data_IF_733037164213
#
_entry.id   IF_733037164213
#
_cell.length_a   1.000
_cell.length_b   1.000
_cell.length_c   1.000
_cell.angle_alpha   90.00
_cell.angle_beta   90.00
_cell.angle_gamma   90.00
#
_symmetry.space_group_name_H-M   'P 1'
#
loop_
_entity.id
_entity.type
_entity.pdbx_description
1 polymer ?
#
# COMPACT_ATOMS: atom_id res chain seq x y z
N UNK A 1 -62.02 -43.88 -61.27
CA UNK A 1 -61.85 -45.15 -61.95
C UNK A 1 -60.35 -45.24 -61.64
N UNK A 2 -59.88 -46.33 -61.89
CA UNK A 2 -59.86 -47.60 -62.39
C UNK A 2 -60.39 -48.62 -61.26
N UNK A 3 -61.40 -49.76 -61.49
CA UNK A 3 -61.17 -51.18 -62.62
C UNK A 3 -60.42 -52.35 -61.44
N UNK A 4 -60.81 -53.07 -61.74
CA UNK A 4 -61.84 -54.81 -61.82
C UNK A 4 -61.19 -55.79 -61.16
N UNK A 5 -62.55 -56.97 -60.25
CA UNK A 5 -63.23 -58.05 -61.37
C UNK A 5 -63.65 -59.00 -60.66
N UNK A 6 -64.91 -59.37 -61.23
CA UNK A 6 -65.68 -60.38 -60.83
C UNK A 6 -66.10 -61.39 -59.92
N UNK A 7 -67.30 -61.76 -59.51
CA UNK A 7 -67.56 -63.56 -58.99
C UNK A 7 -67.58 -64.81 -59.72
N UNK A 8 -68.68 -65.72 -59.59
CA UNK A 8 -69.52 -66.61 -58.42
C UNK A 8 -69.28 -67.95 -58.96
N UNK A 9 -69.97 -68.92 -57.96
CA UNK A 9 -70.31 -70.16 -58.35
C UNK A 9 -71.54 -71.04 -57.51
N UNK A 10 -72.57 -71.36 -58.13
CA UNK A 10 -73.71 -72.03 -57.63
C UNK A 10 -74.36 -73.24 -58.26
N UNK A 11 -74.88 -74.31 -57.24
CA UNK A 11 -75.84 -75.08 -57.80
C UNK A 11 -75.80 -76.49 -56.81
N UNK A 12 -76.36 -77.34 -57.22
CA UNK A 12 -78.11 -78.19 -56.75
C UNK A 12 -78.53 -79.66 -56.86
N UNK A 13 -79.50 -79.88 -56.33
CA UNK A 13 -79.84 -81.23 -56.46
C UNK A 13 -79.62 -82.49 -55.76
N UNK A 14 -80.09 -83.94 -55.70
CA UNK A 14 -81.26 -83.99 -55.72
C UNK A 14 -81.43 -85.27 -54.63
N UNK A 15 -82.73 -85.65 -55.19
CA UNK A 15 -83.27 -86.68 -54.17
C UNK A 15 -84.03 -87.95 -55.51
N UNK A 16 -84.08 -89.52 -55.11
CA UNK A 16 -85.21 -89.84 -55.66
C UNK A 16 -85.48 -91.42 -55.09
N UNK A 17 -86.79 -91.73 -55.27
CA UNK A 17 -87.84 -92.90 -54.63
C UNK A 17 -87.52 -93.56 -55.82
N UNK A 18 -88.11 -95.24 -55.69
CA UNK A 18 -89.21 -95.79 -55.51
C UNK A 18 -89.91 -97.34 -56.61
N UNK A 19 -89.99 -98.70 -56.25
CA UNK A 19 -91.09 -99.24 -56.99
C UNK A 19 -90.20 -100.89 -57.73
N UNK A 20 -90.58 -101.88 -57.60
CA UNK A 20 -92.04 -102.76 -57.28
C UNK A 20 -91.86 -104.36 -56.91
N UNK A 21 -93.05 -105.04 -57.45
CA UNK A 21 -93.11 -106.33 -57.24
C UNK A 21 -93.45 -107.96 -57.92
N UNK A 22 -92.92 -108.67 -57.61
CA UNK A 22 -93.92 -110.23 -57.69
C UNK A 22 -93.97 -111.10 -58.99
N UNK A 23 -93.54 -112.48 -58.85
CA UNK A 23 -94.68 -113.45 -59.32
C UNK A 23 -93.95 -114.82 -59.17
N UNK A 24 -95.05 -115.86 -59.28
CA UNK A 24 -94.94 -117.26 -58.82
C UNK A 24 -95.09 -118.68 -60.03
N UNK A 25 -94.70 -119.62 -59.80
CA UNK A 25 -95.73 -120.95 -60.38
C UNK A 25 -94.08 -122.26 -60.40
N UNK A 26 -94.88 -123.32 -60.39
CA UNK A 26 -95.54 -124.52 -60.29
C UNK A 26 -94.69 -125.66 -59.95
N UNK A 27 -96.13 -127.16 -59.47
CA UNK A 27 -95.94 -127.63 -58.55
C UNK A 27 -96.03 -129.01 -59.93
N UNK A 28 -95.28 -130.22 -59.81
CA UNK A 28 -95.72 -131.71 -59.54
C UNK A 28 -94.37 -132.54 -59.08
N UNK A 29 -94.62 -134.02 -58.90
CA UNK A 29 -95.70 -135.26 -58.16
C UNK A 29 -94.41 -135.96 -57.85
N UNK A 30 -94.08 -136.14 -56.51
CA UNK A 30 -93.77 -137.81 -56.81
C UNK A 30 -92.30 -138.00 -56.40
N UNK A 31 -91.83 -138.13 -55.00
CA UNK A 31 -91.15 -139.57 -54.54
C UNK A 31 -90.65 -138.78 -52.81
N UNK A 32 -91.31 -140.01 -51.77
CA UNK A 32 -91.59 -139.44 -50.12
C UNK A 32 -90.65 -140.62 -49.44
N UNK A 33 -89.58 -140.38 -49.21
CA UNK A 33 -88.52 -141.25 -48.65
C UNK A 33 -87.35 -139.98 -48.28
N UNK A 34 -86.87 -139.29 -49.31
CA UNK A 34 -85.63 -138.62 -48.84
C UNK A 34 -86.14 -137.17 -47.39
N UNK A 35 -87.53 -136.54 -47.49
CA UNK A 35 -88.04 -135.60 -46.92
C UNK A 35 -87.67 -135.23 -45.26
N UNK A 36 -87.12 -136.55 -44.72
CA UNK A 36 -86.93 -136.44 -42.78
C UNK A 36 -85.33 -135.84 -42.52
N UNK A 37 -84.89 -136.56 -43.69
CA UNK A 37 -83.52 -135.66 -43.29
C UNK A 37 -82.64 -134.46 -43.25
N UNK A 38 -83.69 -134.02 -44.17
CA UNK A 38 -83.51 -132.25 -45.05
C UNK A 38 -84.09 -131.34 -44.27
N UNK A 39 -85.51 -132.26 -43.55
CA UNK A 39 -86.47 -130.68 -42.50
C UNK A 39 -85.28 -130.70 -40.92
N UNK A 40 -84.79 -131.53 -40.70
CA UNK A 40 -84.05 -131.27 -39.32
C UNK A 40 -82.41 -130.24 -39.58
N UNK A 41 -81.59 -129.91 -40.78
CA UNK A 41 -81.29 -129.66 -41.05
C UNK A 41 -81.65 -127.93 -41.34
N UNK A 42 -82.81 -128.26 -41.81
CA UNK A 42 -83.73 -126.03 -42.13
C UNK A 42 -83.83 -126.07 -40.94
N UNK A 43 -84.00 -126.97 -40.17
CA UNK A 43 -84.95 -125.85 -38.28
C UNK A 43 -83.54 -125.78 -38.17
N UNK A 44 -82.48 -126.39 -37.54
CA UNK A 44 -81.08 -125.90 -37.21
C UNK A 44 -80.30 -124.46 -37.86
N UNK A 45 -80.55 -124.32 -38.90
CA UNK A 45 -80.10 -123.02 -39.94
C UNK A 45 -81.45 -121.67 -39.34
N UNK A 46 -82.41 -122.03 -39.26
CA UNK A 46 -83.27 -120.96 -39.16
C UNK A 46 -83.10 -120.43 -37.57
N UNK A 47 -82.91 -121.58 -36.84
CA UNK A 47 -82.32 -120.97 -35.07
C UNK A 47 -81.16 -120.13 -35.15
N UNK A 48 -80.04 -120.80 -36.12
CA UNK A 48 -79.09 -119.22 -36.04
C UNK A 48 -79.53 -118.06 -36.92
N UNK A 49 -80.17 -117.85 -37.91
CA UNK A 49 -80.68 -117.04 -38.26
C UNK A 49 -81.79 -115.83 -37.41
N UNK A 50 -82.31 -116.40 -36.34
CA UNK A 50 -83.52 -115.91 -35.45
C UNK A 50 -82.34 -115.04 -34.11
N UNK A 51 -81.09 -116.13 -33.73
CA UNK A 51 -80.21 -115.55 -32.87
C UNK A 51 -79.19 -114.10 -33.39
N UNK A 52 -78.60 -114.16 -34.88
CA UNK A 52 -78.39 -113.14 -35.64
C UNK A 52 -78.87 -111.72 -35.71
N UNK A 53 -80.31 -111.84 -35.67
CA UNK A 53 -80.76 -110.34 -36.23
C UNK A 53 -81.56 -109.78 -34.65
N UNK A 54 -81.57 -110.64 -33.37
CA UNK A 54 -81.86 -109.67 -32.50
C UNK A 54 -80.44 -109.31 -32.02
N UNK A 55 -79.51 -109.43 -31.98
CA UNK A 55 -78.23 -108.73 -31.85
C UNK A 55 -77.84 -107.54 -32.92
N UNK A 56 -78.09 -107.53 -33.20
CA UNK A 56 -78.22 -106.16 -34.95
C UNK A 56 -78.80 -105.16 -34.61
N UNK A 57 -80.59 -105.97 -33.95
CA UNK A 57 -81.61 -104.68 -32.96
C UNK A 57 -81.05 -103.99 -31.94
N UNK A 58 -80.37 -104.94 -31.10
CA UNK A 58 -79.87 -103.97 -29.58
C UNK A 58 -78.94 -102.97 -30.41
N UNK A 59 -77.07 -103.60 -31.00
CA UNK A 59 -76.53 -102.61 -31.51
C UNK A 59 -77.06 -101.20 -32.06
N UNK A 60 -78.19 -100.91 -32.98
CA UNK A 60 -78.39 -99.86 -33.26
C UNK A 60 -79.46 -99.08 -32.68
N UNK A 61 -79.84 -99.99 -31.07
CA UNK A 61 -80.64 -98.42 -30.60
C UNK A 61 -79.44 -98.12 -29.82
N UNK A 62 -78.52 -98.56 -29.10
CA UNK A 62 -77.52 -98.00 -28.49
C UNK A 62 -76.72 -96.62 -29.09
N UNK A 63 -76.35 -97.02 -30.46
CA UNK A 63 -75.57 -95.54 -31.25
C UNK A 63 -76.44 -94.93 -31.65
N UNK A 64 -77.81 -94.99 -31.41
CA UNK A 64 -78.43 -93.40 -31.37
C UNK A 64 -79.03 -92.70 -30.43
N UNK A 65 -78.95 -92.99 -29.39
CA UNK A 65 -78.80 -92.66 -28.23
C UNK A 65 -77.16 -91.28 -28.08
N UNK A 66 -75.97 -91.69 -28.20
CA UNK A 66 -75.14 -90.88 -28.41
C UNK A 66 -75.27 -89.85 -28.96
N UNK A 67 -75.58 -89.91 -30.74
CA UNK A 67 -75.68 -89.12 -31.80
C UNK A 67 -76.12 -87.32 -30.94
N UNK A 68 -77.33 -87.77 -30.51
CA UNK A 68 -78.41 -87.32 -29.74
C UNK A 68 -77.95 -85.38 -28.90
N UNK A 69 -77.05 -86.42 -28.02
CA UNK A 69 -76.07 -85.62 -27.13
C UNK A 69 -74.89 -84.76 -27.15
N UNK A 70 -74.79 -85.18 -28.58
CA UNK A 70 -73.43 -84.45 -28.82
C UNK A 70 -73.69 -83.14 -29.81
N UNK A 71 -74.98 -83.71 -30.09
CA UNK A 71 -75.35 -82.39 -31.27
C UNK A 71 -76.29 -81.31 -30.04
N UNK A 72 -76.23 -81.29 -29.17
CA UNK A 72 -76.99 -80.21 -27.97
C UNK A 72 -75.76 -79.92 -27.07
N UNK A 73 -74.87 -79.84 -27.47
CA UNK A 73 -73.65 -79.20 -26.29
C UNK A 73 -73.15 -78.35 -27.30
N UNK A 74 -72.91 -78.49 -28.51
CA UNK A 74 -71.91 -77.97 -29.57
C UNK A 74 -72.80 -76.48 -29.64
N UNK A 75 -74.09 -76.28 -29.42
CA UNK A 75 -74.63 -75.67 -29.95
C UNK A 75 -75.12 -74.43 -28.59
N UNK A 76 -74.60 -75.01 -27.30
CA UNK A 76 -74.72 -73.86 -26.37
C UNK A 76 -73.01 -73.43 -25.99
N UNK A 77 -72.04 -74.08 -26.31
CA UNK A 77 -70.92 -73.26 -26.46
C UNK A 77 -70.47 -72.02 -27.58
N UNK A 78 -71.48 -72.07 -28.82
CA UNK A 78 -71.10 -70.99 -29.77
C UNK A 78 -71.74 -69.75 -29.38
N UNK A 79 -72.78 -69.75 -28.52
CA UNK A 79 -73.54 -68.46 -28.38
C UNK A 79 -73.22 -67.91 -26.90
N UNK A 80 -72.46 -68.48 -26.01
CA UNK A 80 -71.56 -67.59 -25.17
C UNK A 80 -70.49 -66.77 -25.49
N UNK A 81 -69.43 -67.53 -26.47
CA UNK A 81 -68.66 -66.44 -27.05
C UNK A 81 -68.39 -65.46 -27.98
N UNK A 82 -69.75 -65.66 -28.14
CA UNK A 82 -70.18 -64.42 -29.49
C UNK A 82 -70.31 -63.19 -28.68
N UNK A 83 -70.89 -63.13 -27.27
CA UNK A 83 -71.61 -62.39 -26.14
C UNK A 83 -70.25 -61.97 -25.78
N UNK A 84 -68.83 -62.90 -25.43
CA UNK A 84 -67.86 -62.31 -24.29
C UNK A 84 -67.18 -61.57 -25.58
N UNK A 85 -66.75 -61.95 -27.14
CA UNK A 85 -65.81 -60.88 -27.80
C UNK A 85 -66.45 -59.29 -27.99
N UNK A 86 -68.14 -59.49 -27.70
CA UNK A 86 -68.29 -58.00 -28.45
C UNK A 86 -68.19 -57.27 -26.79
N UNK A 87 -68.16 -57.95 -25.94
CA UNK A 87 -68.06 -56.75 -24.63
C UNK A 87 -66.79 -56.49 -24.13
N UNK A 88 -66.18 -57.21 -24.82
CA UNK A 88 -64.44 -57.08 -24.71
C UNK A 88 -63.71 -56.28 -26.09
N UNK A 89 -64.54 -56.01 -27.26
CA UNK A 89 -64.08 -54.85 -27.69
C UNK A 89 -64.89 -53.86 -27.65
N UNK A 90 -66.06 -53.55 -27.23
CA UNK A 90 -66.85 -52.75 -26.33
C UNK A 90 -65.69 -51.88 -25.29
N UNK A 91 -65.02 -52.72 -23.99
CA UNK A 91 -64.45 -52.28 -23.07
C UNK A 91 -63.16 -51.61 -23.96
N UNK A 92 -62.07 -52.23 -24.66
CA UNK A 92 -61.54 -51.89 -25.30
C UNK A 92 -61.17 -50.82 -26.32
N UNK A 93 -62.26 -50.61 -26.82
CA UNK A 93 -62.27 -49.31 -27.31
C UNK A 93 -63.31 -48.32 -26.30
N UNK A 94 -63.68 -48.23 -25.57
CA UNK A 94 -63.31 -47.48 -24.33
C UNK A 94 -62.58 -47.12 -23.14
N UNK A 95 -61.06 -48.33 -23.21
CA UNK A 95 -60.05 -47.59 -22.48
C UNK A 95 -59.16 -47.33 -23.64
N UNK A 96 -59.10 -47.38 -24.97
CA UNK A 96 -58.13 -46.88 -26.10
C UNK A 96 -58.78 -45.29 -26.11
N UNK A 97 -60.09 -44.87 -26.32
CA UNK A 97 -60.28 -43.48 -26.23
C UNK A 97 -59.56 -42.91 -24.85
N UNK A 98 -59.95 -43.46 -23.84
CA UNK A 98 -59.33 -42.66 -22.86
C UNK A 98 -57.70 -42.73 -22.30
N UNK A 99 -57.12 -43.60 -23.01
CA UNK A 99 -55.72 -43.44 -23.05
C UNK A 99 -55.25 -42.42 -24.07
N UNK A 100 -56.05 -42.20 -25.40
CA UNK A 100 -56.10 -41.49 -26.40
C UNK A 100 -56.01 -39.71 -26.01
N UNK A 101 -57.31 -39.31 -24.97
CA UNK A 101 -57.65 -38.71 -24.56
C UNK A 101 -56.64 -37.91 -23.29
N UNK A 102 -56.11 -38.74 -22.56
CA UNK A 102 -55.19 -39.18 -21.61
C UNK A 102 -53.97 -38.51 -21.82
N UNK A 103 -53.21 -39.35 -23.34
CA UNK A 103 -52.21 -38.57 -23.46
C UNK A 103 -52.24 -37.83 -24.22
N UNK A 104 -53.39 -36.71 -24.97
CA UNK A 104 -53.48 -35.73 -25.52
C UNK A 104 -53.19 -34.49 -24.33
N UNK A 105 -53.99 -35.04 -23.07
CA UNK A 105 -53.76 -34.25 -21.40
C UNK A 105 -52.34 -34.01 -21.27
N UNK A 106 -51.58 -35.00 -21.50
CA UNK A 106 -50.05 -35.20 -20.53
C UNK A 106 -49.61 -34.49 -21.84
N UNK A 107 -49.62 -34.66 -23.14
CA UNK A 107 -48.92 -33.87 -23.82
C UNK A 107 -48.67 -32.28 -24.33
N UNK A 108 -50.26 -31.75 -23.45
CA UNK A 108 -50.77 -30.30 -23.76
C UNK A 108 -50.09 -29.97 -22.12
N UNK A 109 -50.56 -30.96 -21.29
CA UNK A 109 -49.53 -30.45 -19.82
C UNK A 109 -47.66 -30.37 -20.14
N UNK A 110 -47.25 -31.32 -21.13
CA UNK A 110 -45.95 -31.61 -21.09
C UNK A 110 -45.49 -29.82 -21.55
N UNK A 111 -46.33 -29.46 -23.13
CA UNK A 111 -45.93 -28.75 -23.59
C UNK A 111 -46.17 -27.35 -22.96
N UNK A 112 -46.80 -27.17 -22.30
CA UNK A 112 -46.94 -25.71 -21.12
C UNK A 112 -46.21 -25.77 -20.24
N UNK A 113 -45.64 -27.14 -19.25
CA UNK A 113 -44.86 -26.77 -18.77
C UNK A 113 -42.89 -26.78 -19.07
N UNK A 114 -43.16 -27.07 -20.39
CA UNK A 114 -41.79 -26.95 -20.88
C UNK A 114 -41.77 -25.30 -21.28
N UNK A 115 -42.65 -25.00 -21.81
CA UNK A 115 -42.86 -23.43 -22.15
C UNK A 115 -42.40 -22.47 -20.88
N UNK A 116 -43.44 -22.90 -19.79
CA UNK A 116 -42.85 -22.46 -18.44
C UNK A 116 -41.33 -22.66 -18.06
N UNK A 117 -40.97 -23.90 -18.29
CA UNK A 117 -39.49 -24.21 -17.73
C UNK A 117 -38.22 -22.77 -18.58
N UNK A 118 -38.69 -22.70 -20.10
CA UNK A 118 -38.03 -21.95 -21.29
C UNK A 118 -38.47 -20.74 -20.83
N UNK A 119 -39.82 -19.66 -20.03
CA UNK A 119 -39.79 -18.82 -19.75
C UNK A 119 -38.49 -18.37 -18.39
N UNK A 120 -39.24 -18.89 -17.54
CA UNK A 120 -37.93 -19.30 -16.51
C UNK A 120 -36.76 -19.60 -16.44
N UNK A 121 -36.12 -20.11 -17.33
CA UNK A 121 -35.10 -19.99 -17.97
C UNK A 121 -34.10 -18.75 -18.64
N UNK A 122 -35.22 -18.10 -19.13
CA UNK A 122 -35.16 -16.97 -19.98
C UNK A 122 -34.83 -15.67 -19.25
N UNK A 123 -35.71 -15.82 -18.06
CA UNK A 123 -35.45 -14.81 -16.79
C UNK A 123 -34.32 -14.81 -16.25
N UNK A 124 -34.25 -16.00 -15.71
CA UNK A 124 -32.89 -16.10 -15.04
C UNK A 124 -31.68 -15.96 -16.01
N UNK A 125 -31.12 -16.38 -17.15
CA UNK A 125 -30.26 -15.82 -18.00
C UNK A 125 -30.17 -14.67 -17.88
N UNK A 126 -31.48 -13.67 -18.02
CA UNK A 126 -31.79 -11.73 -17.94
C UNK A 126 -30.95 -11.37 -16.89
N UNK A 127 -31.58 -12.04 -15.45
CA UNK A 127 -31.36 -11.92 -14.14
C UNK A 127 -29.48 -12.32 -13.77
N UNK A 128 -29.05 -13.21 -14.46
CA UNK A 128 -27.39 -13.77 -14.41
C UNK A 128 -26.92 -12.18 -14.91
N UNK A 129 -27.15 -11.64 -16.37
CA UNK A 129 -26.49 -10.96 -16.79
C UNK A 129 -26.40 -9.89 -16.02
N UNK A 130 -27.07 -9.23 -15.58
CA UNK A 130 -27.98 -7.61 -14.83
C UNK A 130 -27.06 -8.29 -13.70
N UNK A 131 -26.51 -9.48 -12.96
CA UNK A 131 -25.68 -9.79 -11.81
C UNK A 131 -24.49 -9.72 -12.13
N UNK A 132 -24.09 -10.41 -13.39
CA UNK A 132 -22.93 -10.13 -13.66
C UNK A 132 -22.41 -8.45 -14.15
N UNK A 133 -23.08 -7.83 -14.46
CA UNK A 133 -22.79 -6.41 -15.26
C UNK A 133 -23.11 -5.91 -13.67
N UNK A 134 -24.08 -5.91 -12.95
CA UNK A 134 -23.52 -5.40 -11.51
C UNK A 134 -22.40 -5.90 -10.60
N UNK A 135 -21.83 -7.11 -10.69
CA UNK A 135 -20.50 -7.39 -9.95
C UNK A 135 -19.44 -6.49 -11.02
N UNK A 136 -19.47 -6.72 -12.23
CA UNK A 136 -18.52 -5.80 -12.78
C UNK A 136 -18.15 -4.15 -12.47
N UNK A 137 -19.35 -3.89 -12.53
CA UNK A 137 -19.62 -2.19 -12.10
C UNK A 137 -18.95 -2.16 -10.51
N UNK A 138 -19.32 -2.92 -9.50
CA UNK A 138 -18.44 -2.89 -8.12
C UNK A 138 -17.03 -3.14 -8.36
N UNK A 139 -16.71 -4.24 -9.00
CA UNK A 139 -15.51 -4.50 -8.85
C UNK A 139 -14.22 -3.06 -9.44
N UNK A 140 -14.95 -2.36 -10.55
CA UNK A 140 -14.18 -1.21 -10.91
C UNK A 140 -14.77 -0.46 -10.31
N UNK A 141 -15.68 0.23 -9.48
CA UNK A 141 -15.74 0.81 -8.27
C UNK A 141 -14.60 0.82 -6.65
N UNK A 142 -14.53 -0.60 -6.63
CA UNK A 142 -13.91 -1.35 -5.70
C UNK A 142 -12.50 -0.73 -6.05
N UNK A 143 -12.06 -0.62 -7.36
CA UNK A 143 -10.60 -0.51 -7.63
C UNK A 143 -10.53 0.86 -8.05
N UNK A 144 -11.51 1.55 -7.68
CA UNK A 144 -11.24 3.53 -8.25
C UNK A 144 -11.10 3.66 -6.77
N UNK A 145 -11.79 3.06 -5.35
CA UNK A 145 -11.68 3.42 -4.01
C UNK A 145 -10.56 2.95 -3.70
N UNK A 146 -9.73 1.89 -3.77
CA UNK A 146 -8.60 1.25 -3.69
C UNK A 146 -7.09 2.45 -4.13
N UNK A 147 -7.59 2.81 -5.08
CA UNK A 147 -6.72 3.87 -6.08
C UNK A 147 -6.88 5.35 -4.98
N UNK A 148 -8.12 5.91 -4.89
CA UNK A 148 -8.25 6.58 -3.93
C UNK A 148 -7.43 7.02 -2.76
N UNK A 149 -7.72 5.15 -1.89
CA UNK A 149 -6.80 5.26 -0.51
C UNK A 149 -5.36 5.10 -0.50
N UNK A 150 -4.99 4.65 -1.74
CA UNK A 150 -3.27 4.92 -2.15
C UNK A 150 -2.87 6.32 -2.65
N UNK A 151 -3.62 6.86 -3.11
CA UNK A 151 -3.07 8.32 -3.22
C UNK A 151 -3.46 9.18 -1.91
N UNK A 152 -4.70 8.91 -1.14
CA UNK A 152 -4.52 9.52 0.36
C UNK A 152 -3.46 9.16 1.00
N UNK A 153 -3.08 7.91 1.05
CA UNK A 153 -1.58 7.39 1.65
C UNK A 153 -0.38 8.00 1.15
N UNK A 154 -0.16 8.08 0.22
CA UNK A 154 0.91 8.54 -0.70
C UNK A 154 0.89 10.02 -0.44
N UNK A 155 0.07 10.92 -0.51
CA UNK A 155 0.05 12.24 0.04
C UNK A 155 -0.07 12.86 1.52
N UNK A 156 -0.19 11.34 2.10
CA UNK A 156 0.14 11.80 3.62
C UNK A 156 1.61 11.25 4.17
N UNK A 157 1.99 10.26 2.96
CA UNK A 157 3.52 10.09 3.16
C UNK A 157 4.51 11.39 2.73
N UNK A 158 3.91 11.79 1.99
CA UNK A 158 4.80 12.65 1.25
C UNK A 158 4.38 14.31 2.04
N UNK A 159 3.53 14.26 2.87
CA UNK A 159 3.42 15.67 4.24
C UNK A 159 4.59 14.77 4.87
N UNK A 160 4.35 13.90 5.61
CA UNK A 160 5.31 13.73 6.67
C UNK A 160 7.04 13.83 6.00
N UNK A 161 6.95 13.31 5.34
CA UNK A 161 8.36 13.12 4.82
C UNK A 161 9.27 14.70 4.73
N UNK A 162 8.59 14.93 3.65
CA UNK A 162 9.13 16.91 3.88
C UNK A 162 8.98 17.96 4.99
N UNK A 163 7.70 17.47 5.36
CA UNK A 163 8.04 18.22 7.26
C UNK A 163 9.37 17.45 7.65
N UNK A 164 9.85 16.34 7.93
CA UNK A 164 10.53 15.71 8.53
C UNK A 164 11.82 16.22 8.24
N UNK A 165 12.16 15.98 6.41
CA UNK A 165 13.47 16.49 5.79
C UNK A 165 13.67 17.94 5.88
N UNK A 166 12.38 18.98 5.61
CA UNK A 166 12.54 20.23 5.83
C UNK A 166 12.87 20.72 6.86
N UNK A 167 12.85 19.93 8.61
CA UNK A 167 13.07 20.54 10.14
C UNK A 167 14.22 20.42 9.95
N UNK A 168 15.11 18.70 9.23
CA UNK A 168 16.11 18.40 9.81
C UNK A 168 17.36 19.28 9.01
N UNK A 169 16.75 20.03 7.98
CA UNK A 169 17.55 20.81 7.18
C UNK A 169 17.39 22.00 7.44
N UNK A 170 16.60 22.91 8.38
CA UNK A 170 16.72 23.68 8.54
C UNK A 170 17.13 23.63 9.93
N UNK A 171 17.50 22.63 10.94
CA UNK A 171 18.01 22.50 12.60
C UNK A 171 19.96 22.43 11.92
N UNK A 172 20.48 21.30 10.46
CA UNK A 172 21.11 21.78 9.79
C UNK A 172 22.09 22.75 9.72
N UNK A 173 21.33 23.70 9.16
CA UNK A 173 21.89 25.18 8.87
C UNK A 173 21.81 25.83 10.50
N UNK A 174 21.18 26.01 10.90
CA UNK A 174 21.45 26.41 12.31
C UNK A 174 22.70 25.95 12.91
N UNK A 175 22.75 24.75 12.81
CA UNK A 175 23.89 24.30 13.50
C UNK A 175 24.97 24.64 12.76
N UNK A 176 25.09 25.18 11.49
CA UNK A 176 25.91 25.15 10.86
C UNK A 176 26.38 26.92 11.15
N UNK A 177 25.47 27.10 11.09
CA UNK A 177 25.36 29.18 11.42
C UNK A 177 26.08 29.09 13.18
N UNK A 178 25.71 28.36 13.69
CA UNK A 178 26.48 28.33 15.13
C UNK A 178 27.66 27.80 15.60
N UNK A 179 27.88 26.73 14.46
CA UNK A 179 29.79 25.85 14.11
C UNK A 179 30.57 27.52 14.12
N UNK A 180 30.17 28.06 12.65
CA UNK A 180 30.92 28.98 11.70
C UNK A 180 30.90 30.27 12.76
N UNK A 181 30.02 30.53 13.62
CA UNK A 181 30.00 32.06 14.25
C UNK A 181 31.03 31.65 15.14
N UNK A 182 30.88 30.30 16.24
CA UNK A 182 32.03 29.88 17.12
C UNK A 182 33.15 29.91 16.75
N UNK A 183 33.82 29.54 15.21
CA UNK A 183 35.21 29.68 14.56
C UNK A 183 35.51 30.65 14.85
N UNK A 184 34.64 31.77 13.70
CA UNK A 184 35.08 32.96 13.00
C UNK A 184 35.27 34.16 14.89
N UNK A 185 34.50 33.66 15.97
CA UNK A 185 34.54 34.52 17.18
C UNK A 185 35.67 33.94 18.06
N UNK A 186 36.01 33.25 17.59
CA UNK A 186 37.29 32.29 18.34
C UNK A 186 38.75 32.39 17.46
N UNK A 187 38.41 32.78 16.71
CA UNK A 187 39.77 33.72 15.66
C UNK A 187 40.00 34.99 16.16
N UNK A 188 38.78 35.47 15.98
CA UNK A 188 38.72 37.53 16.25
C UNK A 188 39.29 37.52 17.63
N UNK A 189 38.99 37.01 18.63
CA UNK A 189 39.34 36.65 19.98
C UNK A 189 40.68 36.61 20.21
N UNK A 190 41.33 35.73 19.40
CA UNK A 190 43.14 34.84 19.18
C UNK A 190 43.41 36.66 18.85
N UNK A 191 43.21 36.69 17.35
CA UNK A 191 44.25 37.94 16.64
C UNK A 191 43.90 39.51 17.90
N UNK A 192 42.77 39.52 18.57
CA UNK A 192 42.65 40.60 19.23
C UNK A 192 43.38 40.66 20.89
N UNK A 193 43.41 38.96 21.07
CA UNK A 193 44.62 38.86 21.96
C UNK A 193 46.17 39.18 22.18
N UNK A 194 46.61 38.67 20.74
CA UNK A 194 47.90 39.21 20.01
C UNK A 194 48.16 40.32 19.91
N UNK A 195 47.02 41.55 19.42
CA UNK A 195 47.36 42.39 19.36
C UNK A 195 47.51 43.75 20.98
N UNK A 196 46.18 42.97 21.35
CA UNK A 196 46.91 43.23 22.86
C UNK A 196 48.06 43.62 23.43
N UNK A 197 48.33 41.85 23.12
CA UNK A 197 49.95 41.59 23.70
C UNK A 197 51.07 42.47 23.38
N UNK A 198 50.92 43.11 22.01
CA UNK A 198 52.06 44.00 20.85
C UNK A 198 51.73 45.15 21.84
N UNK A 199 50.56 45.95 22.21
CA UNK A 199 50.56 46.79 23.06
C UNK A 199 51.13 47.20 23.92
N UNK A 200 51.03 46.03 25.11
CA UNK A 200 51.77 45.78 26.57
C UNK A 200 53.45 45.64 26.18
N UNK A 201 53.29 45.03 25.11
CA UNK A 201 55.38 44.79 24.76
C UNK A 201 55.76 46.54 24.54
N UNK A 202 55.07 46.94 23.43
CA UNK A 202 55.62 48.70 23.00
C UNK A 202 55.29 49.74 24.23
N UNK A 203 54.36 49.34 25.54
CA UNK A 203 54.33 50.32 26.59
C UNK A 203 55.51 49.53 27.30
N UNK A 204 56.11 48.35 27.43
CA UNK A 204 57.29 48.01 28.40
C UNK A 204 58.30 48.64 27.49
N UNK A 205 58.23 48.63 26.17
CA UNK A 205 59.53 49.01 25.44
C UNK A 205 60.08 50.82 25.92
N UNK A 206 58.71 51.96 25.36
CA UNK A 206 58.75 52.77 25.54
C UNK A 206 58.81 53.80 26.86
N UNK A 207 58.47 52.82 28.27
CA UNK A 207 58.53 53.18 29.59
C UNK A 207 60.34 52.64 29.72
N UNK A 208 60.92 51.87 28.95
CA UNK A 208 62.42 51.58 29.39
C UNK A 208 63.68 52.14 28.80
N UNK A 209 62.73 52.83 27.47
CA UNK A 209 63.43 53.88 26.68
C UNK A 209 63.36 55.47 27.79
N UNK A 210 62.35 55.57 28.02
CA UNK A 210 62.37 57.03 28.70
C UNK A 210 62.98 56.74 30.26
N UNK A 211 63.24 55.81 31.03
CA UNK A 211 64.14 55.81 31.68
C UNK A 211 65.31 55.63 31.61
N UNK A 212 65.97 54.88 30.38
CA UNK A 212 66.87 54.98 29.76
C UNK A 212 67.60 56.65 29.56
N UNK A 213 66.68 57.12 29.23
CA UNK A 213 67.00 58.58 28.78
C UNK A 213 66.95 59.88 29.36
N UNK A 214 66.41 59.50 30.97
CA UNK A 214 66.65 60.28 32.38
C UNK A 214 68.11 59.87 32.71
N UNK A 215 67.58 58.38 33.13
CA UNK A 215 69.32 57.92 33.54
C UNK A 215 70.78 58.84 32.68
N UNK A 216 70.40 58.67 31.51
CA UNK A 216 71.51 59.59 30.71
C UNK A 216 72.11 60.79 30.93
N UNK A 217 70.74 61.77 31.15
CA UNK A 217 70.49 63.15 31.60
C UNK A 217 71.04 63.45 33.33
N UNK A 218 70.40 62.58 33.68
CA UNK A 218 70.84 62.71 35.15
C UNK A 218 72.80 62.30 35.29
N UNK A 219 73.19 61.21 34.43
CA UNK A 219 74.63 61.15 34.62
C UNK A 219 75.54 62.21 33.82
N UNK A 220 75.24 62.94 33.10
CA UNK A 220 75.19 63.95 32.31
C UNK A 220 75.43 65.14 33.36
N UNK A 221 74.20 65.60 34.22
CA UNK A 221 74.27 66.58 35.00
C UNK A 221 75.17 65.94 36.14
N UNK A 222 75.35 64.91 36.69
CA UNK A 222 75.95 64.71 37.94
C UNK A 222 77.60 64.77 37.46
N UNK A 223 77.80 64.18 35.99
CA UNK A 223 79.47 64.59 35.29
C UNK A 223 79.68 65.84 35.84
N UNK A 224 78.44 67.22 35.52
CA UNK A 224 79.24 68.41 35.17
C UNK A 224 79.24 69.11 36.63
N UNK A 225 77.93 68.39 37.57
CA UNK A 225 78.51 68.89 39.18
C UNK A 225 79.80 68.66 39.83
N UNK A 226 79.85 67.33 39.12
CA UNK A 226 81.56 67.27 39.52
C UNK A 226 82.62 67.53 39.29
N UNK A 227 82.81 68.40 37.83
CA UNK A 227 83.54 69.46 36.78
C UNK A 227 83.35 70.60 37.86
N UNK A 228 82.09 71.55 38.04
CA UNK A 228 81.96 72.56 38.36
C UNK A 228 82.28 72.26 39.67
N UNK A 229 82.15 71.33 40.92
CA UNK A 229 82.95 71.14 42.00
C UNK A 229 83.80 71.56 41.93
N UNK A 230 84.98 70.45 41.05
CA UNK A 230 86.35 70.70 40.83
C UNK A 230 86.79 71.96 40.50
N UNK A 231 86.23 72.68 39.75
CA UNK A 231 86.62 74.24 39.69
C UNK A 231 86.51 75.24 40.61
N UNK A 232 85.71 75.08 41.30
CA UNK A 232 84.92 75.79 42.35
C UNK A 232 86.31 75.49 43.77
N UNK A 233 86.19 74.04 44.34
CA UNK A 233 87.43 73.97 44.39
C UNK A 233 89.37 74.25 44.65
N UNK A 234 89.21 74.08 42.92
CA UNK A 234 90.81 74.82 42.30
C UNK A 234 90.71 76.50 42.96
N UNK A 235 89.67 77.24 42.12
CA UNK A 235 89.35 78.88 42.42
C UNK A 235 89.22 79.01 43.91
N UNK A 236 89.31 78.50 44.90
CA UNK A 236 89.29 78.82 46.31
C UNK A 236 90.37 78.08 46.87
N UNK A 237 91.17 77.23 46.34
CA UNK A 237 92.22 77.07 46.70
C UNK A 237 93.59 78.52 45.87
N UNK A 238 93.32 78.54 45.23
CA UNK A 238 94.11 80.02 44.70
C UNK A 238 93.82 80.64 45.59
N UNK A 239 92.44 80.93 46.04
CA UNK A 239 92.76 82.18 46.89
C UNK A 239 92.93 82.32 48.25
N UNK A 240 93.30 80.70 48.65
CA UNK A 240 93.42 80.70 50.12
C UNK A 240 95.28 80.89 49.91
N UNK A 241 95.77 80.82 48.62
CA UNK A 241 97.32 80.31 48.27
C UNK A 241 97.40 82.12 48.55
N UNK A 242 96.98 82.60 47.99
CA UNK A 242 96.80 84.52 48.03
C UNK A 242 96.41 84.96 49.56
N UNK A 243 95.85 84.46 50.14
CA UNK A 243 95.50 84.90 51.12
C UNK A 243 96.61 84.71 52.77
N UNK A 244 97.24 83.22 52.31
CA UNK A 244 98.49 83.09 53.12
C UNK A 244 99.39 84.08 52.35
N UNK A 245 99.68 85.10 51.76
CA UNK A 245 100.71 86.05 52.01
C UNK A 245 100.92 87.04 52.94
N UNK A 246 99.73 87.29 53.13
CA UNK A 246 98.63 88.42 54.13
C UNK A 246 100.21 88.75 54.85
N UNK A 247 100.91 89.52 55.59
CA UNK A 247 101.29 89.54 56.64
C UNK A 247 100.82 89.73 58.02
N UNK A 248 100.06 90.73 58.21
CA UNK A 248 99.33 90.38 59.51
C UNK A 248 98.62 89.21 59.67
N UNK A 249 99.23 88.73 60.63
CA UNK A 249 98.18 87.04 61.04
C UNK A 249 96.45 87.23 61.31
N UNK A 250 96.14 88.02 62.00
CA UNK A 250 94.78 88.87 62.09
C UNK A 250 94.12 88.92 60.87
N UNK A 251 94.27 89.68 59.99
CA UNK A 251 93.66 89.98 58.70
C UNK A 251 94.20 88.73 57.80
N UNK A 252 95.04 88.13 58.18
CA UNK A 252 95.04 86.54 57.46
C UNK A 252 94.19 85.45 57.95
N UNK A 253 94.29 85.56 59.06
CA UNK A 253 92.91 84.36 59.95
C UNK A 253 91.73 84.92 59.32
N UNK A 254 91.18 86.53 59.00
CA UNK A 254 90.21 86.49 58.92
C UNK A 254 89.70 86.54 57.33
N UNK A 255 90.31 86.45 56.85
CA UNK A 255 90.56 86.19 55.22
C UNK A 255 90.30 84.73 54.70
N UNK A 256 91.02 83.95 55.26
CA UNK A 256 90.79 82.28 55.11
C UNK A 256 89.37 82.11 55.81
N UNK A 257 88.31 82.60 56.89
CA UNK A 257 87.86 82.47 56.94
C UNK A 257 86.78 82.75 56.28
N UNK A 258 86.96 83.98 55.58
CA UNK A 258 86.00 84.38 54.79
C UNK A 258 85.99 83.42 53.08
N UNK A 259 87.21 83.30 53.33
CA UNK A 259 87.37 82.27 51.99
C UNK A 259 86.22 81.28 52.28
N UNK A 260 86.30 80.51 53.13
CA UNK A 260 86.06 79.01 53.83
C UNK A 260 84.29 79.14 53.80
N UNK A 261 84.15 79.97 54.07
CA UNK A 261 82.43 80.65 54.53
C UNK A 261 81.88 80.52 53.06
N UNK A 262 82.83 81.38 52.16
CA UNK A 262 82.05 81.69 50.34
C UNK A 262 82.46 80.61 49.66
N UNK A 263 83.41 79.56 49.83
CA UNK A 263 83.44 78.24 49.48
C UNK A 263 82.22 77.54 49.86
N UNK A 264 82.14 76.86 50.94
CA UNK A 264 80.77 76.42 51.54
C UNK A 264 79.65 77.02 51.26
N UNK A 265 79.32 78.11 50.87
CA UNK A 265 78.39 78.95 50.29
C UNK A 265 77.73 78.71 48.68
N UNK A 266 79.48 78.64 48.04
CA UNK A 266 79.27 78.21 46.51
C UNK A 266 78.92 76.88 46.30
N UNK A 267 79.42 76.09 46.87
CA UNK A 267 79.43 74.45 46.63
C UNK A 267 77.76 74.60 46.96
N UNK A 268 77.17 75.05 48.10
CA UNK A 268 75.66 74.80 48.69
C UNK A 268 74.79 75.14 47.36
N UNK A 269 74.98 76.74 46.96
CA UNK A 269 74.53 76.59 45.89
C UNK A 269 74.75 76.38 44.50
N UNK A 270 75.22 75.57 43.78
CA UNK A 270 76.07 74.74 42.87
C UNK A 270 74.79 73.08 43.30
N UNK A 271 74.85 72.64 44.35
CA UNK A 271 74.38 71.53 44.45
C UNK A 271 72.89 71.95 45.01
N UNK A 272 72.33 73.24 45.10
CA UNK A 272 71.04 73.58 45.06
C UNK A 272 70.48 73.36 43.35
N UNK A 273 71.26 73.90 42.71
CA UNK A 273 71.04 74.14 41.26
C UNK A 273 70.60 72.39 40.56
N UNK A 274 71.79 72.15 41.10
CA UNK A 274 72.14 70.62 40.29
C UNK A 274 70.67 69.66 41.21
N UNK A 275 70.22 69.66 42.27
CA UNK A 275 69.32 69.22 42.93
C UNK A 275 67.84 69.81 42.19
N UNK A 276 67.70 70.98 41.88
CA UNK A 276 66.42 71.51 41.14
C UNK A 276 66.69 71.02 39.94
N UNK A 277 67.87 70.79 38.98
CA UNK A 277 67.90 69.70 37.61
C UNK A 277 67.74 68.61 37.64
N UNK A 278 67.82 68.42 38.43
CA UNK A 278 67.71 66.22 38.26
C UNK A 278 66.30 66.40 38.50
N UNK A 279 65.44 66.87 39.58
CA UNK A 279 64.12 67.45 39.99
C UNK A 279 63.49 67.18 38.83
N UNK A 280 63.85 68.47 37.92
CA UNK A 280 63.27 68.47 36.79
C UNK A 280 63.27 67.25 35.39
N UNK A 281 64.16 66.70 35.82
CA UNK A 281 64.41 65.26 35.11
C UNK A 281 63.42 64.35 35.57
N UNK A 282 63.53 64.17 36.91
CA UNK A 282 62.25 63.46 37.24
C UNK A 282 60.98 63.54 37.05
N UNK A 283 60.03 64.92 36.97
CA UNK A 283 59.11 65.59 36.58
C UNK A 283 58.72 65.32 35.28
N UNK A 284 60.00 65.21 34.49
CA UNK A 284 59.94 64.98 32.51
C UNK A 284 59.30 63.77 32.64
N UNK A 285 60.43 62.70 33.22
CA UNK A 285 60.10 60.88 33.50
C UNK A 285 58.56 60.55 33.84
N UNK A 286 58.19 61.41 35.02
CA UNK A 286 56.67 61.22 35.92
C UNK A 286 55.58 61.55 34.65
N UNK A 287 56.05 62.55 34.04
CA UNK A 287 54.92 63.07 33.06
C UNK A 287 54.89 62.37 31.74
N UNK A 288 56.39 61.80 31.55
CA UNK A 288 56.07 60.96 29.80
C UNK A 288 56.03 59.57 30.19
N UNK A 289 55.69 59.31 31.54
CA UNK A 289 55.41 57.53 31.97
C UNK A 289 54.02 57.41 32.19
N UNK A 290 53.34 59.03 32.67
CA UNK A 290 51.95 59.11 32.39
C UNK A 290 51.13 59.49 31.09
N UNK A 291 51.77 59.86 30.18
CA UNK A 291 51.13 60.04 28.73
C UNK A 291 51.64 58.32 27.79
N UNK A 292 52.68 57.80 28.51
CA UNK A 292 52.81 56.55 27.76
C UNK A 292 51.67 55.73 27.75
N UNK A 293 50.91 55.84 29.19
CA UNK A 293 50.31 54.64 30.08
C UNK A 293 48.92 54.90 29.42
N UNK A 294 48.66 56.46 29.64
CA UNK A 294 46.94 57.08 28.98
C UNK A 294 47.53 56.73 27.35
N UNK A 295 48.17 56.52 26.55
CA UNK A 295 47.95 55.99 25.17
C UNK A 295 47.43 54.69 24.68
N UNK A 296 48.53 54.01 26.36
CA UNK A 296 48.56 52.71 25.85
C UNK A 296 46.61 52.17 26.24
N UNK A 297 46.31 52.62 27.53
CA UNK A 297 44.55 52.26 27.51
C UNK A 297 44.04 52.75 26.76
N UNK A 298 44.21 54.04 26.30
CA UNK A 298 43.01 54.52 24.53
C UNK A 298 43.20 53.47 23.93
N UNK A 299 44.32 53.15 23.46
CA UNK A 299 44.76 51.73 22.72
C UNK A 299 44.36 50.66 22.80
N UNK A 300 44.39 50.20 23.78
CA UNK A 300 43.39 49.04 24.59
C UNK A 300 42.42 48.88 24.22
N UNK A 301 41.75 49.82 24.74
CA UNK A 301 40.52 50.68 24.74
C UNK A 301 39.61 50.41 23.28
N UNK A 302 40.35 51.27 22.59
CA UNK A 302 40.04 51.25 20.99
C UNK A 302 39.76 49.58 20.63
N UNK A 303 40.57 48.64 20.86
CA UNK A 303 41.24 47.48 20.45
C UNK A 303 40.21 46.36 21.15
N UNK A 304 39.70 46.17 22.04
CA UNK A 304 38.44 45.82 22.68
C UNK A 304 37.29 46.23 22.33
N UNK A 305 36.96 47.34 22.13
CA UNK A 305 35.80 48.15 21.28
C UNK A 305 35.69 47.58 20.00
N UNK A 306 36.64 47.12 19.65
CA UNK A 306 36.56 47.04 17.68
C UNK A 306 36.57 45.51 18.03
N UNK A 307 36.90 44.57 18.69
CA UNK A 307 36.96 43.47 18.99
C UNK A 307 35.12 42.98 19.16
N UNK A 308 34.42 44.02 20.35
CA UNK A 308 33.27 44.18 20.39
C UNK A 308 32.05 43.99 19.48
N UNK A 309 32.45 45.17 17.92
CA UNK A 309 31.55 45.17 16.93
C UNK A 309 32.36 44.33 16.57
N UNK A 310 32.58 43.80 16.07
CA UNK A 310 33.55 42.78 15.35
C UNK A 310 32.50 40.97 15.53
N UNK A 311 32.41 40.91 17.24
CA UNK A 311 31.66 39.62 17.61
C UNK A 311 30.49 40.35 17.74
N UNK A 312 29.84 41.67 17.89
CA UNK A 312 28.47 41.62 17.40
C UNK A 312 27.97 41.23 16.08
N UNK A 313 28.90 41.69 14.95
CA UNK A 313 28.20 41.57 13.75
C UNK A 313 28.16 40.18 13.15
N UNK A 314 29.34 39.49 14.24
CA UNK A 314 29.24 37.70 13.83
C UNK A 314 27.92 37.12 14.65
N UNK A 315 26.98 37.53 15.46
CA UNK A 315 26.34 37.03 16.55
C UNK A 315 25.14 37.90 15.69
N UNK A 316 25.33 38.94 15.09
CA UNK A 316 23.82 38.93 14.10
C UNK A 316 23.64 38.86 12.78
N UNK A 317 24.88 38.20 11.97
CA UNK A 317 24.95 37.54 10.62
C UNK A 317 24.38 35.88 11.10
N UNK A 318 24.72 35.36 12.24
CA UNK A 318 24.74 34.09 13.05
C UNK A 318 23.02 34.02 13.05
N UNK A 319 22.50 35.18 13.61
CA UNK A 319 20.81 35.56 13.90
C UNK A 319 20.01 35.83 12.60
N UNK A 320 21.27 36.06 11.66
CA UNK A 320 19.72 36.43 10.66
C UNK A 320 20.16 35.10 9.85
N UNK A 321 21.22 34.13 9.40
CA UNK A 321 21.31 33.20 8.84
C UNK A 321 20.30 31.94 9.71
N UNK A 322 20.01 32.01 10.78
CA UNK A 322 19.08 30.94 11.37
C UNK A 322 17.87 31.70 11.57
N UNK A 323 17.51 33.12 11.10
CA UNK A 323 16.34 33.26 10.67
C UNK A 323 15.68 33.18 9.39
N UNK A 324 16.95 33.35 8.42
CA UNK A 324 16.12 32.58 7.04
C UNK A 324 16.40 30.77 7.15
N UNK A 325 17.21 30.63 7.59
CA UNK A 325 16.63 28.66 7.87
C UNK A 325 15.42 28.68 8.17
N UNK A 326 14.52 29.08 9.11
CA UNK A 326 13.36 28.74 9.55
C UNK A 326 12.46 29.47 8.52
N UNK A 327 12.41 30.44 7.67
CA UNK A 327 11.94 31.00 6.69
C UNK A 327 12.02 30.01 5.25
N UNK A 328 12.77 29.55 5.15
CA UNK A 328 12.61 28.56 4.16
C UNK A 328 11.85 27.19 4.34
N UNK A 329 12.56 27.11 5.81
CA UNK A 329 11.39 25.55 6.36
C UNK A 329 9.94 26.22 6.48
N UNK A 330 9.97 27.26 6.53
CA UNK A 330 8.05 27.37 6.56
C UNK A 330 7.58 27.85 5.06
N UNK A 331 8.22 28.17 4.40
CA UNK A 331 8.00 28.13 2.76
C UNK A 331 7.93 26.81 2.60
N UNK A 332 9.38 25.90 2.38
CA UNK A 332 8.86 24.44 2.18
C UNK A 332 7.49 24.28 2.67
N UNK A 333 7.33 24.08 3.72
CA UNK A 333 5.67 23.59 4.75
C UNK A 333 4.28 24.45 3.94
N UNK A 334 4.62 25.56 3.32
CA UNK A 334 3.38 26.23 3.12
C UNK A 334 3.53 25.77 1.41
N UNK A 335 4.44 25.24 0.63
CA UNK A 335 4.00 24.15 -0.59
C UNK A 335 3.64 22.81 -0.71
N UNK A 336 3.96 22.00 0.59
CA UNK A 336 3.09 20.70 0.99
C UNK A 336 1.80 20.95 0.90
N UNK A 337 0.94 21.21 0.98
CA UNK A 337 -0.57 21.16 0.71
C UNK A 337 -0.54 21.28 -0.70
N UNK A 338 -0.07 21.96 -1.75
CA UNK A 338 -0.10 22.46 -3.06
C UNK A 338 0.47 20.79 -4.02
N UNK A 339 1.62 20.09 -3.25
CA UNK A 339 2.15 18.73 -3.46
C UNK A 339 0.86 17.75 -3.37
N UNK A 340 0.69 17.98 -2.32
CA UNK A 340 -0.60 16.68 -1.48
C UNK A 340 -1.85 17.14 -2.81
N UNK A 341 -2.07 17.99 -3.07
CA UNK A 341 -3.35 18.07 -3.97
C UNK A 341 -3.04 17.68 -5.44
N UNK A 342 -1.56 17.91 -6.06
CA UNK A 342 -0.89 17.45 -7.12
C UNK A 342 -1.41 15.63 -7.10
N UNK A 343 -1.10 15.04 -6.43
CA UNK A 343 -1.14 14.02 -5.96
C UNK A 343 -2.63 13.27 -6.40
N UNK A 344 -3.00 14.12 -5.38
CA UNK A 344 -5.11 13.77 -5.32
C UNK A 344 -5.31 14.10 -6.81
N UNK A 345 -5.09 14.45 -8.00
CA UNK A 345 -5.72 15.47 -8.90
C UNK A 345 -5.04 14.70 -10.15
N UNK A 346 -3.74 14.01 -9.64
CA UNK A 346 -3.05 13.31 -11.11
C UNK A 346 -3.63 12.46 -12.20
N UNK A 347 -4.76 12.07 -11.97
CA UNK A 347 -5.74 11.10 -12.85
C UNK A 347 -6.76 11.86 -13.70
N UNK A 348 -6.94 12.37 -12.97
CA UNK A 348 -8.21 13.84 -13.18
C UNK A 348 -7.86 14.54 -14.51
N UNK A 349 -6.51 14.22 -14.73
CA UNK A 349 -5.99 15.11 -16.30
C UNK A 349 -6.03 13.75 -17.36
N UNK A 350 -6.32 12.29 -17.00
CA UNK A 350 -6.20 11.49 -17.53
C UNK A 350 -7.54 10.99 -18.35
N UNK A 351 -8.25 11.77 -17.49
CA UNK A 351 -9.76 10.54 -17.65
C UNK A 351 -10.79 12.11 -18.44
N UNK A 352 -9.97 12.83 -18.42
CA UNK A 352 -10.80 14.23 -19.40
C UNK A 352 -10.84 13.73 -20.78
N UNK A 353 -10.67 12.27 -20.91
CA UNK A 353 -10.78 11.56 -22.64
C UNK A 353 -12.13 10.56 -22.79
N UNK A 354 -12.99 10.66 -21.49
CA UNK A 354 -14.08 10.04 -20.85
C UNK A 354 -14.81 10.69 -20.84
N UNK A 355 -15.57 11.43 -21.14
CA UNK A 355 -16.61 12.75 -20.73
C UNK A 355 -17.78 11.65 -20.66
N UNK A 356 -18.19 11.12 -19.53
CA UNK A 356 -19.77 11.15 -19.24
C UNK A 356 -20.34 12.57 -18.87
N UNK A 357 -20.84 12.96 -19.98
CA UNK A 357 -21.93 13.82 -19.99
C UNK A 357 -23.42 13.07 -19.76
N UNK A 358 -24.14 13.33 -18.54
CA UNK A 358 -24.90 13.33 -17.81
C UNK A 358 -25.86 13.90 -18.76
#
# INVERSE_FOLDING_TARGET
MPKKTRKPSKKTGQIPKNTRRKSYKKAKKGERGYLRKQFEQSQELVLRERKKLQDKKETTKAKKLEDIKKSEEMNREETLEAKAKKEMEAKWRKENKKKKEEIKAMKKKQKEEEKRREEIRKKLKGDDKKNEELMEDLRKLNALKDKIEQKKLDANILEQEENSQSKADSDRKKRGADQSAFSEIKEVKRDYQKKRGDIDLKEKDLLTEAAEEARKEKVALNKLELGQRSDIKNDFQRKRMQAESIADPNAKRRELQNIDRAERSAISKMEEQSRKKMAEVDGKLTHRKFEIANQTKRELGATSQEERKITMEIENKKSLAKKQADEERLQRIREIPKKKQEIMDADKEDDRGLGWSI
#
